data_IF_710052913216
#
_entry.id   IF_710052913216
#
_cell.length_a   1.000
_cell.length_b   1.000
_cell.length_c   1.000
_cell.angle_alpha   90.00
_cell.angle_beta   90.00
_cell.angle_gamma   90.00
#
_symmetry.space_group_name_H-M   'P 1'
#
loop_
_entity.id
_entity.type
_entity.pdbx_description
1 polymer ?
#
# COMPACT_ATOMS: atom_id res chain seq x y z
N UNK A 1 24.61 -13.61 4.99
CA UNK A 1 23.73 -13.07 4.11
C UNK A 1 23.77 -12.27 4.90
N UNK A 2 23.22 -11.12 4.81
CA UNK A 2 22.92 -9.77 5.76
C UNK A 2 21.92 -9.42 6.68
N UNK A 3 21.94 -9.41 7.88
CA UNK A 3 20.92 -9.53 8.79
C UNK A 3 19.68 -8.53 8.06
N UNK A 4 18.69 -8.78 8.44
CA UNK A 4 17.29 -8.11 7.92
C UNK A 4 17.13 -7.37 9.20
N UNK A 5 16.91 -6.22 8.80
CA UNK A 5 17.25 -4.53 9.58
C UNK A 5 15.45 -3.88 9.30
N UNK A 6 15.05 -4.02 8.30
CA UNK A 6 13.72 -3.26 8.06
C UNK A 6 12.79 -4.13 7.09
N UNK A 7 11.49 -4.05 7.67
CA UNK A 7 10.51 -4.60 7.18
C UNK A 7 9.43 -3.25 6.56
N UNK A 8 9.29 -3.33 5.26
CA UNK A 8 8.08 -2.13 4.45
C UNK A 8 6.89 -3.08 4.41
N UNK A 9 5.55 -2.62 5.19
CA UNK A 9 4.65 -2.82 4.77
C UNK A 9 3.68 -1.99 3.91
N UNK A 10 3.12 -2.63 2.90
CA UNK A 10 1.47 -2.14 2.76
C UNK A 10 0.59 -1.54 4.19
N UNK A 11 0.03 -0.85 3.58
CA UNK A 11 -1.25 -0.79 4.55
C UNK A 11 -2.56 -1.70 4.49
N UNK A 12 -3.42 -1.37 3.30
CA UNK A 12 -4.44 -1.77 3.04
C UNK A 12 -4.77 -3.63 2.58
N UNK A 13 -5.39 -4.26 2.80
CA UNK A 13 -5.45 -5.71 2.54
C UNK A 13 -4.01 -6.28 3.13
N UNK A 14 -2.67 -5.86 3.59
CA UNK A 14 -1.97 -6.68 4.28
C UNK A 14 -1.73 -6.26 5.52
N UNK A 15 -1.62 -4.96 6.67
CA UNK A 15 -1.76 -4.95 7.96
C UNK A 15 -3.29 -4.75 8.71
N UNK A 16 -4.12 -4.08 7.86
CA UNK A 16 -5.70 -3.68 8.12
C UNK A 16 -6.14 -4.61 6.78
N UNK A 17 -7.28 -4.97 7.38
CA UNK A 17 -8.46 -5.61 6.39
C UNK A 17 -8.93 -4.55 5.19
N UNK A 18 -9.28 -5.27 4.35
CA UNK A 18 -9.92 -4.55 3.19
C UNK A 18 -11.28 -5.30 2.73
N UNK A 19 -12.32 -4.54 3.28
CA UNK A 19 -13.62 -5.07 2.39
C UNK A 19 -14.04 -4.66 1.09
N UNK A 20 -13.70 -3.57 0.46
CA UNK A 20 -13.35 -3.21 -0.42
C UNK A 20 -13.79 -1.61 -0.54
N UNK A 21 -13.84 -0.67 0.64
CA UNK A 21 -13.84 0.23 0.76
C UNK A 21 -13.35 1.38 -0.33
N UNK A 22 -12.20 1.37 -1.01
CA UNK A 22 -11.66 1.91 -1.58
C UNK A 22 -12.41 1.59 -2.85
N UNK A 23 -12.51 0.84 -3.36
CA UNK A 23 -13.06 -0.17 -4.80
C UNK A 23 -14.45 1.03 -4.69
N UNK A 24 -15.47 0.66 -3.62
CA UNK A 24 -16.43 1.25 -3.74
C UNK A 24 -16.18 2.73 -3.61
N UNK A 25 -15.43 3.72 -3.27
CA UNK A 25 -15.37 4.62 -3.05
C UNK A 25 -14.94 5.74 -4.31
N UNK A 26 -14.13 4.93 -5.18
CA UNK A 26 -13.63 4.80 -6.37
C UNK A 26 -15.02 5.00 -7.58
N UNK A 27 -16.17 3.64 -7.74
CA UNK A 27 -17.25 3.39 -8.20
C UNK A 27 -17.79 4.72 -8.04
N UNK A 28 -18.32 5.21 -6.83
CA UNK A 28 -19.24 6.40 -6.38
C UNK A 28 -18.23 7.50 -6.82
N UNK A 29 -17.35 7.80 -6.56
CA UNK A 29 -17.14 9.05 -7.34
C UNK A 29 -16.74 9.53 -8.69
N UNK A 30 -16.31 8.32 -8.98
CA UNK A 30 -16.29 8.46 -11.01
C UNK A 30 -17.54 8.08 -11.54
N UNK A 31 -18.45 7.64 -10.97
CA UNK A 31 -19.78 7.62 -11.67
C UNK A 31 -20.42 8.71 -11.38
N UNK A 32 -20.28 9.67 -10.22
CA UNK A 32 -20.81 11.23 -9.73
C UNK A 32 -20.23 12.30 -10.30
N UNK A 33 -18.85 12.08 -11.55
CA UNK A 33 -18.09 12.86 -12.29
C UNK A 33 -18.20 12.25 -13.78
N UNK A 34 -19.19 11.65 -14.10
CA UNK A 34 -19.83 11.03 -15.06
C UNK A 34 -18.79 9.86 -15.90
N UNK A 35 -17.97 9.41 -15.16
CA UNK A 35 -16.66 8.56 -15.65
C UNK A 35 -16.71 7.49 -15.60
N UNK A 36 -17.14 6.21 -16.74
CA UNK A 36 -17.03 5.29 -17.29
C UNK A 36 -15.57 4.45 -16.48
N UNK A 37 -16.35 3.37 -15.41
CA UNK A 37 -15.13 2.24 -14.81
C UNK A 37 -15.22 0.91 -14.67
N UNK A 38 -15.29 -0.02 -14.40
CA UNK A 38 -15.63 -1.19 -13.75
C UNK A 38 -14.89 -1.58 -12.42
N UNK A 39 -15.68 -2.14 -11.57
CA UNK A 39 -14.84 -2.56 -10.77
C UNK A 39 -13.52 -3.45 -10.55
N UNK A 40 -13.44 -4.26 -11.77
CA UNK A 40 -11.91 -5.08 -12.29
C UNK A 40 -10.86 -4.07 -12.76
N UNK A 41 -11.44 -3.14 -13.69
CA UNK A 41 -10.25 -2.37 -13.98
C UNK A 41 -9.67 -1.16 -12.83
N UNK A 42 -10.66 -0.87 -11.38
CA UNK A 42 -10.21 -0.15 -10.23
C UNK A 42 -9.48 -0.62 -9.41
N UNK A 43 -9.54 -2.77 -9.84
CA UNK A 43 -9.09 -3.18 -8.66
C UNK A 43 -7.86 -3.62 -9.23
N UNK A 44 -7.44 -4.02 -10.44
CA UNK A 44 -6.00 -4.03 -11.31
C UNK A 44 -5.37 -2.54 -11.13
N UNK A 45 -5.79 -1.13 -10.79
CA UNK A 45 -4.99 -0.34 -10.17
C UNK A 45 -5.15 0.13 -9.01
N UNK A 46 -5.53 -1.19 -7.83
CA UNK A 46 -5.66 -0.91 -6.16
C UNK A 46 -3.88 -0.87 -6.11
N UNK A 47 -3.55 -0.22 -5.11
CA UNK A 47 -1.73 0.09 -4.66
C UNK A 47 -0.91 1.54 -5.08
N UNK A 48 -1.95 1.26 -6.13
CA UNK A 48 -1.60 3.62 -7.05
C UNK A 48 -2.07 4.54 -5.85
N UNK A 49 -1.39 5.36 -6.62
CA UNK A 49 -1.91 6.61 -5.82
C UNK A 49 -3.17 6.97 -6.55
N UNK A 50 -3.74 7.30 -5.08
CA UNK A 50 -5.60 7.48 -6.03
C UNK A 50 -5.99 8.21 -6.67
N UNK A 51 -5.13 9.74 -6.65
CA UNK A 51 -5.66 10.72 -7.58
C UNK A 51 -4.50 10.04 -8.86
N UNK A 52 -3.71 9.79 -8.98
CA UNK A 52 -3.37 9.14 -10.67
C UNK A 52 -4.37 7.90 -11.48
N UNK A 53 -4.93 7.27 -10.44
CA UNK A 53 -6.38 6.22 -10.69
C UNK A 53 -7.06 7.29 -11.17
N UNK A 54 -8.07 8.59 -10.53
CA UNK A 54 -8.91 9.52 -11.03
C UNK A 54 -7.92 9.63 -12.27
N UNK A 55 -7.07 10.14 -12.14
CA UNK A 55 -5.88 10.73 -13.61
C UNK A 55 -6.42 9.94 -14.59
N UNK A 56 -6.33 8.64 -14.56
CA UNK A 56 -6.29 7.72 -15.51
C UNK A 56 -7.55 7.69 -16.46
N UNK A 57 -8.74 7.73 -15.51
CA UNK A 57 -9.98 8.06 -16.22
C UNK A 57 -10.69 9.33 -16.54
N UNK A 58 -10.24 10.06 -16.00
CA UNK A 58 -10.16 10.98 -16.90
C UNK A 58 -9.69 11.71 -18.28
N UNK A 59 -8.36 11.49 -18.24
CA UNK A 59 -7.79 10.66 -19.30
C UNK A 59 -7.73 10.17 -20.55
N UNK A 60 -8.53 9.09 -20.19
CA UNK A 60 -9.09 8.09 -21.15
C UNK A 60 -10.26 8.70 -21.83
N UNK A 61 -11.42 9.76 -21.02
CA UNK A 61 -12.60 10.10 -21.34
C UNK A 61 -12.11 11.50 -22.52
N UNK A 62 -11.57 12.26 -22.00
CA UNK A 62 -11.03 13.70 -23.06
C UNK A 62 -9.94 13.40 -22.83
N UNK A 63 -9.16 12.82 -23.27
CA UNK A 63 -7.89 13.12 -23.66
C UNK A 63 -6.43 13.98 -22.97
N UNK A 64 -5.62 13.77 -23.28
CA UNK A 64 -4.63 13.68 -21.92
C UNK A 64 -4.15 15.18 -21.96
N UNK A 65 -4.45 15.68 -23.37
CA UNK A 65 -4.25 17.39 -23.37
C UNK A 65 -5.37 18.51 -23.29
N UNK A 66 -6.38 17.70 -22.92
CA UNK A 66 -7.68 18.77 -22.48
C UNK A 66 -7.59 19.14 -21.48
N UNK A 67 -7.38 21.13 -21.82
CA UNK A 67 -7.47 21.97 -20.60
C UNK A 67 -7.95 22.11 -18.77
N UNK A 68 -9.42 21.29 -18.90
CA UNK A 68 -10.17 21.12 -17.93
C UNK A 68 -9.64 19.63 -17.07
N UNK A 69 -8.74 18.89 -17.42
CA UNK A 69 -8.49 17.81 -17.20
C UNK A 69 -8.13 17.96 -15.28
N UNK A 70 -7.28 19.08 -15.38
CA UNK A 70 -7.13 19.06 -13.60
C UNK A 70 -7.96 19.70 -12.99
N UNK A 71 -8.90 20.90 -13.51
CA UNK A 71 -10.33 20.52 -12.55
C UNK A 71 -10.98 19.48 -12.33
N UNK A 72 -11.52 18.64 -13.29
CA UNK A 72 -12.42 17.16 -13.38
C UNK A 72 -11.33 16.57 -12.40
N UNK A 73 -9.97 16.52 -12.29
CA UNK A 73 -9.40 15.32 -11.79
C UNK A 73 -9.11 15.68 -10.22
N UNK A 74 -9.29 17.01 -10.14
CA UNK A 74 -9.37 17.47 -8.61
C UNK A 74 -10.81 17.46 -8.11
N UNK A 75 -11.80 17.68 -8.53
CA UNK A 75 -13.31 17.46 -8.39
C UNK A 75 -13.23 15.73 -7.78
N UNK A 76 -13.05 14.76 -8.71
CA UNK A 76 -13.37 13.45 -8.71
C UNK A 76 -13.00 13.05 -7.29
N UNK A 77 -11.50 13.33 -7.43
CA UNK A 77 -10.34 13.43 -6.27
C UNK A 77 -10.76 13.78 -4.91
N UNK A 78 -11.15 14.61 -4.50
CA UNK A 78 -12.85 15.47 -3.21
C UNK A 78 -13.77 14.98 -3.52
N UNK A 79 -14.41 14.07 -4.29
CA UNK A 79 -15.56 13.52 -3.98
C UNK A 79 -14.86 11.97 -3.45
N UNK A 80 -13.69 11.91 -4.01
CA UNK A 80 -13.14 10.34 -3.63
C UNK A 80 -13.07 10.00 -2.23
N UNK A 81 -12.28 11.13 -1.86
CA UNK A 81 -11.61 11.61 -0.39
C UNK A 81 -12.90 11.42 0.58
N UNK A 82 -13.84 12.38 0.19
CA UNK A 82 -15.20 12.12 0.91
C UNK A 82 -15.64 11.16 1.45
N UNK A 83 -15.90 10.01 -0.38
CA UNK A 83 -16.66 8.77 0.07
C UNK A 83 -15.58 7.85 1.00
N UNK A 84 -14.50 8.22 1.03
CA UNK A 84 -13.38 7.12 1.56
C UNK A 84 -13.21 7.30 2.85
N UNK A 85 -13.16 8.62 3.58
CA UNK A 85 -13.08 9.17 4.55
C UNK A 85 -14.54 9.05 5.63
N UNK A 86 -15.31 8.88 4.94
CA UNK A 86 -16.92 8.43 5.10
C UNK A 86 -16.96 7.38 5.85
N UNK A 87 -16.70 6.23 4.94
CA UNK A 87 -16.27 4.52 5.06
C UNK A 87 -15.45 4.53 6.42
N UNK A 88 -14.07 4.96 6.05
CA UNK A 88 -13.46 4.41 7.48
C UNK A 88 -13.64 5.12 8.72
N UNK A 89 -14.54 6.60 8.93
CA UNK A 89 -15.46 6.59 9.97
C UNK A 89 -16.38 5.90 11.09
N UNK A 90 -17.67 5.39 10.09
CA UNK A 90 -18.57 4.22 9.96
C UNK A 90 -17.39 2.86 10.39
N UNK A 91 -17.03 2.82 9.84
CA UNK A 91 -16.49 0.77 9.74
C UNK A 91 -15.39 0.68 10.75
N UNK A 92 -15.01 1.50 11.05
CA UNK A 92 -13.52 1.60 12.15
C UNK A 92 -12.32 0.64 10.77
N UNK A 93 -11.09 1.09 11.59
CA UNK A 93 -10.26 -0.12 11.09
C UNK A 93 -9.77 -1.22 11.21
N UNK A 94 -9.75 -2.54 11.36
CA UNK A 94 -9.78 -3.75 11.44
C UNK A 94 -8.06 -4.10 11.63
N UNK A 95 -7.07 -4.49 12.30
CA UNK A 95 -5.63 -4.99 11.71
C UNK A 95 -6.24 -6.47 11.63
N UNK A 96 -5.32 -6.60 10.24
CA UNK A 96 -5.01 -8.10 9.85
C UNK A 96 -4.66 -8.89 11.32
N UNK A 97 -5.96 -9.89 11.64
CA UNK A 97 -5.00 -10.71 12.85
C UNK A 97 -3.45 -11.35 12.74
N UNK A 98 -3.21 -11.27 14.45
CA UNK A 98 -1.27 -11.79 14.32
C UNK A 98 -0.46 -10.33 13.57
N UNK A 99 -0.76 -9.01 12.95
CA UNK A 99 -0.38 -8.46 12.72
C UNK A 99 0.17 -7.23 13.78
N UNK A 100 -0.09 -7.20 14.95
CA UNK A 100 0.78 -6.67 16.11
C UNK A 100 1.85 -6.94 16.72
N UNK A 101 1.05 -8.83 16.68
CA UNK A 101 2.23 -9.61 17.27
C UNK A 101 3.61 -9.91 16.18
N UNK A 102 3.23 -10.14 14.99
CA UNK A 102 4.22 -9.65 14.06
C UNK A 102 5.42 -8.55 14.06
N UNK A 103 4.37 -7.34 14.54
CA UNK A 103 5.47 -6.00 15.09
C UNK A 103 5.91 -6.45 16.16
N UNK A 104 5.52 -6.78 17.29
CA UNK A 104 5.95 -7.08 18.35
C UNK A 104 7.26 -7.68 18.21
N UNK A 105 7.12 -9.18 17.01
CA UNK A 105 8.49 -9.72 17.10
C UNK A 105 9.26 -9.13 16.26
N UNK A 106 9.44 -8.78 16.03
CA UNK A 106 10.12 -7.95 14.58
C UNK A 106 11.05 -7.10 15.46
N UNK A 107 10.57 -6.46 16.47
CA UNK A 107 11.02 -5.11 17.61
C UNK A 107 11.71 -5.69 18.14
N UNK A 108 11.31 -6.95 18.89
CA UNK A 108 12.13 -8.07 20.34
C UNK A 108 13.91 -8.40 19.31
N UNK A 109 14.08 -8.62 17.79
CA UNK A 109 14.79 -8.81 17.15
C UNK A 109 15.38 -7.83 16.52
N UNK A 110 15.31 -6.47 17.22
CA UNK A 110 16.08 -5.76 16.39
C UNK A 110 15.80 -5.29 14.91
N UNK A 111 14.65 -5.42 14.48
CA UNK A 111 13.96 -5.12 12.84
C UNK A 111 13.03 -4.05 13.14
N UNK A 112 13.67 -2.81 12.55
CA UNK A 112 12.24 -1.98 12.25
C UNK A 112 11.32 -2.32 10.67
N UNK A 113 10.29 -2.13 11.58
CA UNK A 113 9.29 -1.30 10.82
C UNK A 113 8.77 0.09 10.18
N UNK A 114 8.35 0.13 8.92
CA UNK A 114 8.02 0.94 8.68
C UNK A 114 7.00 1.04 7.58
N UNK A 115 6.17 1.34 6.98
CA UNK A 115 4.82 1.49 6.11
C UNK A 115 5.30 2.50 4.63
N UNK A 116 4.85 1.89 3.71
CA UNK A 116 4.52 2.54 2.34
C UNK A 116 2.84 2.09 1.86
N UNK A 117 2.30 3.75 1.54
CA UNK A 117 0.61 2.91 0.96
C UNK A 117 0.45 4.13 -0.22
N UNK A 118 -0.93 3.45 -1.10
CA UNK A 118 -1.02 4.10 -1.98
C UNK A 118 -2.27 5.32 -1.82
N UNK A 119 -2.07 5.29 0.27
CA UNK A 119 -3.60 6.11 0.38
C UNK A 119 -2.65 7.49 0.63
N UNK A 120 -3.38 8.57 0.73
CA UNK A 120 -3.16 10.11 1.24
C UNK A 120 -3.12 10.49 2.55
N UNK A 121 -2.26 11.33 2.99
CA UNK A 121 -2.04 11.87 4.32
C UNK A 121 -3.21 11.59 5.36
N UNK A 122 -4.29 12.38 5.40
CA UNK A 122 -5.14 12.20 6.48
C UNK A 122 -5.57 10.65 6.40
N UNK A 123 -5.85 9.64 5.48
CA UNK A 123 -6.62 8.44 5.57
C UNK A 123 -4.84 8.31 6.41
N UNK A 124 -4.15 7.95 6.00
CA UNK A 124 -2.79 7.33 6.42
C UNK A 124 -2.89 7.58 7.99
N UNK A 125 -2.89 8.70 8.66
CA UNK A 125 -2.54 9.37 10.09
C UNK A 125 -4.15 9.20 10.69
N UNK A 126 -5.41 8.94 10.10
CA UNK A 126 -6.69 8.39 10.88
C UNK A 126 -6.68 6.66 10.81
N UNK A 127 -5.82 6.01 10.16
CA UNK A 127 -5.61 4.68 9.98
C UNK A 127 -4.69 4.12 11.28
N UNK A 128 -3.65 4.85 11.32
CA UNK A 128 -2.16 4.69 12.15
C UNK A 128 -3.31 5.10 13.58
N UNK A 129 -3.89 6.58 13.70
CA UNK A 129 -4.26 7.09 15.08
C UNK A 129 -5.52 5.95 15.61
N UNK A 130 -6.46 5.46 14.85
CA UNK A 130 -7.46 4.10 15.02
C UNK A 130 -6.90 2.95 15.54
N UNK A 131 -5.86 2.66 14.94
CA UNK A 131 -5.06 1.49 15.58
C UNK A 131 -4.09 1.33 16.52
N UNK A 132 -3.80 2.81 17.08
CA UNK A 132 -2.99 3.09 18.17
C UNK A 132 -1.50 2.52 17.62
N UNK A 133 -0.92 2.91 16.22
CA UNK A 133 -0.06 2.08 15.60
C UNK A 133 1.20 3.84 15.33
N UNK A 134 0.85 4.77 15.36
CA UNK A 134 1.52 5.56 15.40
C UNK A 134 2.84 6.00 15.85
N UNK A 135 3.31 5.28 17.02
CA UNK A 135 4.63 4.82 17.31
C UNK A 135 5.44 3.59 17.02
N UNK A 136 4.56 2.87 16.39
CA UNK A 136 4.88 1.26 15.93
C UNK A 136 6.12 1.26 14.76
N UNK A 137 5.48 2.31 13.66
CA UNK A 137 6.55 2.27 12.51
C UNK A 137 7.60 3.73 12.79
N UNK A 138 8.77 3.31 12.32
CA UNK A 138 9.34 4.39 12.17
C UNK A 138 9.56 5.27 11.05
N UNK A 139 8.61 5.03 10.14
CA UNK A 139 8.20 5.70 8.90
C UNK A 139 7.19 5.20 8.24
N UNK A 140 6.35 6.51 8.18
CA UNK A 140 5.07 5.91 7.41
C UNK A 140 5.24 6.76 5.93
N UNK A 141 5.31 6.31 4.89
CA UNK A 141 5.48 6.74 3.60
C UNK A 141 4.27 7.02 2.76
N UNK A 142 3.42 7.64 2.83
CA UNK A 142 2.04 7.75 1.91
C UNK A 142 2.13 8.07 0.04
N UNK A 143 1.22 8.31 -0.84
CA UNK A 143 1.59 8.62 -2.12
C UNK A 143 1.53 10.55 -1.69
N UNK A 144 1.23 11.32 -1.04
CA UNK A 144 1.58 12.79 -0.55
C UNK A 144 3.34 13.00 -1.19
N UNK A 145 3.95 11.86 -0.37
CA UNK A 145 5.24 12.27 0.16
C UNK A 145 6.34 12.22 -1.09
N UNK A 146 5.78 11.55 -1.94
CA UNK A 146 6.18 10.95 -3.46
C UNK A 146 5.83 11.77 -4.92
N UNK A 147 6.23 12.29 -5.58
CA UNK A 147 5.81 12.68 -6.90
C UNK A 147 5.55 11.67 -7.82
N UNK A 148 6.44 10.34 -7.72
CA UNK A 148 5.32 8.71 -8.60
C UNK A 148 5.67 7.96 -7.42
N UNK A 149 4.06 7.72 -7.74
CA UNK A 149 3.82 6.61 -6.22
C UNK A 149 4.14 4.95 -7.64
N UNK A 150 4.03 3.98 -6.60
CA UNK A 150 4.09 2.28 -7.01
C UNK A 150 3.48 2.80 -8.48
N UNK A 151 4.22 1.38 -8.99
CA UNK A 151 5.69 0.92 -8.57
C UNK A 151 6.80 1.37 -8.90
N UNK A 152 6.56 2.55 -8.91
CA UNK A 152 7.91 3.38 -8.87
C UNK A 152 8.80 2.84 -7.21
N UNK A 153 10.16 2.94 -7.00
CA UNK A 153 10.74 2.77 -5.80
C UNK A 153 10.82 3.72 -4.49
N UNK A 154 10.53 4.89 -5.10
CA UNK A 154 10.91 6.06 -4.17
C UNK A 154 10.01 5.75 -3.13
N UNK A 155 8.91 5.23 -2.39
CA UNK A 155 8.41 5.32 -1.28
C UNK A 155 9.37 4.32 -0.14
N UNK A 156 9.86 3.21 -0.79
CA UNK A 156 10.91 2.20 -0.52
C UNK A 156 11.87 3.04 0.04
N UNK A 157 12.55 3.92 -0.60
CA UNK A 157 13.78 4.75 -0.40
C UNK A 157 13.67 5.75 0.24
N UNK A 158 12.48 6.41 0.79
CA UNK A 158 12.48 7.81 1.39
C UNK A 158 11.93 6.57 3.10
N UNK A 159 11.12 5.44 3.10
CA UNK A 159 10.88 4.85 4.09
C UNK A 159 12.36 4.44 4.74
N UNK A 160 13.28 3.80 4.24
CA UNK A 160 14.86 3.40 4.84
C UNK A 160 15.67 4.83 4.49
N UNK A 161 16.05 5.73 4.04
CA UNK A 161 16.24 7.50 4.62
C UNK A 161 15.36 7.01 6.18
N UNK A 162 13.83 7.86 6.29
CA UNK A 162 13.72 8.12 7.66
C UNK A 162 13.99 7.25 8.36
N UNK A 163 13.96 5.62 8.29
CA UNK A 163 14.43 4.97 8.93
C UNK A 163 15.82 4.78 9.44
N UNK A 164 16.97 5.11 8.63
CA UNK A 164 18.46 5.04 8.77
C UNK A 164 19.29 3.47 8.33
N UNK A 165 18.58 3.03 7.22
CA UNK A 165 18.44 1.88 6.23
C UNK A 165 19.41 2.68 5.40
N UNK A 166 20.74 2.60 4.97
CA UNK A 166 21.43 2.63 3.57
C UNK A 166 21.46 1.49 2.95
N UNK A 167 21.50 0.23 3.11
CA UNK A 167 21.38 -1.21 2.34
C UNK A 167 20.08 -1.54 1.94
N UNK A 168 19.96 -1.77 0.80
CA UNK A 168 18.69 -2.74 0.19
C UNK A 168 18.38 -4.14 0.87
N UNK A 169 19.97 -4.47 0.19
CA UNK A 169 19.83 -5.63 1.07
C UNK A 169 19.47 -6.34 2.58
N UNK A 170 19.27 -5.63 3.35
CA UNK A 170 18.47 -5.57 4.45
C UNK A 170 17.38 -5.04 4.94
N UNK A 171 16.26 -4.73 3.37
CA UNK A 171 15.04 -4.74 3.52
C UNK A 171 13.72 -5.67 3.02
N UNK A 172 12.86 -6.39 3.30
CA UNK A 172 11.75 -6.96 3.12
C UNK A 172 10.72 -5.35 2.59
N UNK A 173 10.27 -6.20 1.13
CA UNK A 173 9.23 -5.29 1.00
C UNK A 173 7.88 -6.18 1.13
N UNK A 174 6.83 -6.37 1.84
CA UNK A 174 5.32 -6.39 2.06
C UNK A 174 4.48 -6.06 1.34
N UNK A 175 3.53 -6.67 0.42
CA UNK A 175 2.48 -6.42 0.19
C UNK A 175 1.23 -6.93 -0.64
N UNK A 176 0.24 -7.38 -0.81
CA UNK A 176 -1.31 -7.68 -1.58
C UNK A 176 -1.53 -7.37 -2.75
N UNK A 177 -0.39 -6.26 -3.40
CA UNK A 177 -0.57 -6.17 -4.75
C UNK A 177 0.31 -5.88 -5.51
N UNK A 178 0.01 -6.81 -6.95
CA UNK A 178 1.46 -6.48 -7.84
C UNK A 178 2.23 -5.46 -7.45
N UNK A 179 1.74 -4.05 -7.55
CA UNK A 179 2.33 -2.98 -7.37
C UNK A 179 3.39 -2.60 -6.42
N UNK A 180 3.18 -3.07 -5.16
CA UNK A 180 3.70 -3.63 -3.67
C UNK A 180 5.46 -4.24 -4.27
N UNK A 181 4.90 -6.20 -5.08
CA UNK A 181 6.27 -6.37 -5.67
C UNK A 181 6.76 -5.90 -6.72
N UNK A 182 6.14 -5.46 -7.47
CA UNK A 182 6.99 -4.27 -8.21
C UNK A 182 7.70 -3.15 -7.99
N UNK A 183 7.43 -2.54 -7.32
CA UNK A 183 7.84 -1.92 -6.06
C UNK A 183 9.14 -2.13 -5.59
N UNK A 184 8.92 -2.67 -4.76
CA UNK A 184 10.10 -4.01 -3.79
C UNK A 184 10.98 -4.49 -5.02
N UNK A 185 10.95 -5.08 -5.98
CA UNK A 185 11.79 -5.47 -6.79
C UNK A 185 12.84 -4.50 -7.60
N UNK A 186 11.99 -3.47 -8.10
CA UNK A 186 12.38 -2.14 -8.55
C UNK A 186 14.11 -0.77 -7.40
N UNK A 187 12.78 -1.34 -6.37
CA UNK A 187 13.96 -0.83 -5.15
C UNK A 187 15.04 -1.74 -4.97
N UNK A 188 15.37 -3.08 -5.44
CA UNK A 188 16.48 -3.92 -5.87
C UNK A 188 16.50 -4.99 -3.80
N UNK A 189 14.99 -4.76 -2.94
CA UNK A 189 15.13 -5.41 -2.03
C UNK A 189 15.55 -6.62 -1.94
N UNK A 190 16.27 -7.15 -0.52
CA UNK A 190 16.51 -8.43 -0.20
C UNK A 190 15.21 -9.41 -0.55
N UNK A 191 13.88 -9.10 -0.48
CA UNK A 191 13.11 -9.95 -0.42
C UNK A 191 11.53 -8.87 -0.83
N UNK A 192 11.05 -9.68 -1.45
CA UNK A 192 9.40 -9.12 -1.68
C UNK A 192 8.52 -9.91 -1.18
N UNK A 193 7.26 -9.74 -0.70
CA UNK A 193 6.87 -10.42 0.27
C UNK A 193 5.29 -10.47 0.05
N UNK A 194 4.55 -11.07 -0.40
CA UNK A 194 3.37 -11.45 -1.24
C UNK A 194 2.48 -11.77 0.22
N UNK A 195 1.31 -11.06 0.60
CA UNK A 195 0.67 -11.66 1.51
C UNK A 195 -1.12 -11.93 0.77
N UNK A 196 -1.70 -13.53 1.24
CA UNK A 196 -2.72 -13.56 0.67
C UNK A 196 -4.45 -12.94 1.00
N UNK A 197 -4.10 -12.30 2.59
CA UNK A 197 -4.56 -11.68 2.95
C UNK A 197 -5.76 -10.46 2.49
N UNK A 198 -5.24 -10.35 1.44
CA UNK A 198 -5.59 -8.90 0.78
C UNK A 198 -6.16 -9.12 -0.46
N UNK A 199 -6.53 -8.36 -1.62
CA UNK A 199 -7.60 -8.45 -2.47
C UNK A 199 -7.08 -9.34 -4.22
N UNK A 200 -5.91 -9.46 -3.91
CA UNK A 200 -5.20 -10.32 -5.29
C UNK A 200 -5.02 -11.93 -4.84
N UNK A 201 -5.19 -12.58 -6.01
CA UNK A 201 -5.36 -14.02 -5.71
C UNK A 201 -3.76 -14.52 -5.14
N UNK A 202 -3.36 -15.68 -4.68
CA UNK A 202 -1.97 -16.07 -5.42
C UNK A 202 -1.08 -16.44 -6.82
N UNK A 203 -2.61 -17.16 -7.84
CA UNK A 203 -2.13 -16.75 -9.32
C UNK A 203 -2.15 -15.51 -9.79
N UNK A 204 -2.22 -14.27 -9.12
CA UNK A 204 -1.85 -12.81 -9.75
C UNK A 204 -1.01 -12.45 -9.39
N UNK A 205 -0.32 -12.61 -7.98
CA UNK A 205 0.81 -12.32 -7.92
C UNK A 205 2.13 -13.14 -7.98
N UNK A 206 2.29 -14.25 -8.04
CA UNK A 206 2.92 -14.82 -8.65
C UNK A 206 3.73 -14.37 -10.13
N UNK A 207 2.67 -14.23 -10.94
CA UNK A 207 3.14 -12.99 -12.06
C UNK A 207 4.32 -12.23 -12.19
N UNK A 208 4.42 -11.65 -10.49
CA UNK A 208 5.49 -10.79 -10.28
C UNK A 208 6.75 -11.23 -10.13
N UNK A 209 6.34 -12.21 -10.04
CA UNK A 209 7.75 -13.45 -9.26
C UNK A 209 8.35 -12.95 -7.81
N UNK A 210 7.56 -12.85 -6.69
CA UNK A 210 7.63 -12.41 -5.29
C UNK A 210 8.49 -13.91 -4.81
N UNK A 211 9.66 -13.04 -3.59
CA UNK A 211 10.33 -13.78 -2.88
C UNK A 211 10.14 -15.02 -2.32
N UNK A 212 8.63 -14.53 -1.45
CA UNK A 212 7.46 -15.78 -0.94
C UNK A 212 6.22 -14.77 -1.40
N UNK A 213 5.55 -16.20 -1.13
CA UNK A 213 4.27 -15.78 -0.65
C UNK A 213 3.66 -16.04 0.58
N UNK A 214 2.82 -15.59 1.12
CA UNK A 214 2.76 -16.15 2.72
C UNK A 214 0.94 -15.94 3.12
N UNK A 215 0.60 -16.42 3.35
CA UNK A 215 -0.94 -16.16 4.20
C UNK A 215 -1.56 -14.87 4.74
N UNK A 216 -0.41 -14.47 5.67
CA UNK A 216 -0.74 -12.80 6.11
C UNK A 216 0.69 -12.56 6.81
N UNK A 217 0.84 -11.17 7.42
CA UNK A 217 1.84 -11.11 7.98
C UNK A 217 2.16 -11.63 8.94
N UNK A 218 1.10 -12.38 9.61
CA UNK A 218 1.25 -13.11 11.09
C UNK A 218 2.76 -14.17 10.99
N UNK A 219 2.48 -14.58 9.41
CA UNK A 219 3.67 -15.31 8.93
C UNK A 219 4.94 -15.12 8.80
N UNK A 220 5.20 -13.59 9.24
CA UNK A 220 6.46 -12.84 9.03
C UNK A 220 7.60 -13.49 9.83
N UNK A 221 7.70 -13.60 11.06
CA UNK A 221 8.35 -14.33 12.34
C UNK A 221 8.57 -15.59 11.89
N UNK A 222 7.93 -16.67 11.66
CA UNK A 222 8.21 -17.82 10.46
C UNK A 222 9.16 -17.74 9.53
N UNK A 223 8.85 -17.22 8.56
CA UNK A 223 9.55 -16.84 7.40
C UNK A 223 10.63 -16.33 7.73
N UNK A 224 10.96 -15.31 8.07
CA UNK A 224 12.35 -14.42 8.39
C UNK A 224 13.25 -15.68 9.15
N UNK A 225 12.93 -16.45 10.05
CA UNK A 225 13.36 -17.56 10.64
C UNK A 225 14.25 -18.67 10.14
N UNK A 226 13.11 -18.73 8.74
CA UNK A 226 13.53 -20.11 7.93
C UNK A 226 14.18 -19.37 6.91
N UNK A 227 14.76 -18.41 6.34
CA UNK A 227 14.94 -18.50 5.51
C UNK A 227 15.88 -16.95 5.12
N UNK A 228 15.76 -16.20 6.01
CA UNK A 228 16.71 -15.21 6.24
C UNK A 228 17.55 -14.51 7.33
N UNK A 229 17.42 -15.72 8.53
CA UNK A 229 18.45 -15.88 9.75
C UNK A 229 19.60 -15.87 9.26
#
# INVERSE_FOLDING_TARGET
MGKIRLVIFDIGGTIIEDHGEVIASFCAALAANGLAASESEIKELKGSSKRDVIKKFVERQWGKEDARNEERILKAYGDFKTELENKFSNGGVKPIPGAESAFAWLKAHDIVCATTTGFYRSVTDRILQSTGWRETFAANICSDDVKVGRPSPYMIFHAMEASGIDNVRQVLNVGDTPLDLQAGTRAGVLGTIGVLSGIHKEARLLQETPSHLIPSVADMPSLIESHYS
#
